data_IF_748357114099
#
_entry.id   IF_748357114099
#
_cell.length_a   1.000
_cell.length_b   1.000
_cell.length_c   1.000
_cell.angle_alpha   90.00
_cell.angle_beta   90.00
_cell.angle_gamma   90.00
#
_symmetry.space_group_name_H-M   'P 1'
#
loop_
_entity.id
_entity.type
_entity.pdbx_description
1 polymer ?
#
# COMPACT_ATOMS: atom_id res chain seq x y z
N UNK A 1 -25.56 24.30 0.06
CA UNK A 1 -25.46 22.97 -0.72
C UNK A 1 -24.47 22.45 0.10
N UNK A 2 -24.30 21.33 0.71
CA UNK A 2 -23.01 21.08 1.41
C UNK A 2 -23.16 19.59 0.57
N UNK A 3 -22.08 19.46 -0.40
CA UNK A 3 -21.81 18.07 -1.22
C UNK A 3 -21.31 17.16 -0.25
N UNK A 4 -22.22 16.15 0.60
CA UNK A 4 -21.73 15.10 1.02
C UNK A 4 -20.99 14.06 0.28
N UNK A 5 -20.17 14.38 -0.10
CA UNK A 5 -18.72 13.07 -0.50
C UNK A 5 -19.22 11.92 0.28
N UNK A 6 -19.48 10.83 -0.18
CA UNK A 6 -19.36 9.24 0.30
C UNK A 6 -18.27 9.30 0.79
N UNK A 7 -17.92 9.09 1.94
CA UNK A 7 -16.89 8.33 2.18
C UNK A 7 -16.53 7.26 2.10
N UNK A 8 -14.72 7.11 1.59
CA UNK A 8 -14.44 5.87 0.81
C UNK A 8 -14.47 4.75 1.53
N UNK A 9 -14.12 5.21 2.96
CA UNK A 9 -13.76 4.33 4.41
C UNK A 9 -14.77 4.93 5.46
N UNK A 10 -15.70 4.01 6.23
CA UNK A 10 -16.09 3.96 7.78
C UNK A 10 -14.76 4.80 8.48
N UNK A 11 -14.97 5.14 9.44
CA UNK A 11 -14.07 6.08 10.34
C UNK A 11 -13.20 5.18 10.71
N UNK A 12 -13.95 3.54 11.25
CA UNK A 12 -12.71 2.05 12.14
C UNK A 12 -11.76 1.83 10.46
N UNK A 13 -12.51 1.55 10.12
CA UNK A 13 -11.54 1.37 8.23
C UNK A 13 -10.51 2.34 8.02
N UNK A 14 -10.89 4.00 8.02
CA UNK A 14 -10.06 4.77 7.97
C UNK A 14 -8.86 4.84 8.99
N UNK A 15 -8.92 4.94 10.08
CA UNK A 15 -7.89 4.58 11.15
C UNK A 15 -7.27 3.78 10.72
N UNK A 16 -7.58 2.57 10.55
CA UNK A 16 -6.65 1.18 10.21
C UNK A 16 -6.04 1.17 9.19
N UNK A 17 -6.12 2.04 7.87
CA UNK A 17 -5.75 2.11 6.69
C UNK A 17 -4.74 3.16 7.67
N UNK A 18 -5.06 4.57 7.93
CA UNK A 18 -3.77 5.36 9.23
C UNK A 18 -3.18 4.81 9.12
N UNK A 19 -2.93 3.77 10.08
CA UNK A 19 -2.10 2.89 11.06
C UNK A 19 -1.14 2.31 9.80
N UNK A 20 -1.69 1.51 8.90
CA UNK A 20 -0.75 1.03 8.10
C UNK A 20 -0.07 1.33 7.01
N UNK A 21 -0.85 2.82 6.48
CA UNK A 21 -0.09 3.52 6.05
C UNK A 21 1.34 4.56 6.93
N UNK A 22 1.24 5.11 8.04
CA UNK A 22 1.92 5.47 8.83
C UNK A 22 3.56 4.56 9.21
N UNK A 23 2.89 3.21 9.68
CA UNK A 23 3.59 2.41 9.57
C UNK A 23 4.27 1.83 8.33
N UNK A 24 3.56 1.66 7.40
CA UNK A 24 4.48 1.77 6.24
C UNK A 24 5.84 2.31 5.55
N UNK A 25 5.30 4.10 5.64
CA UNK A 25 6.25 5.36 5.63
C UNK A 25 7.69 4.88 6.52
N UNK A 26 7.14 4.30 7.79
CA UNK A 26 8.47 4.21 9.17
C UNK A 26 9.28 3.36 8.64
N UNK A 27 8.69 2.24 7.89
CA UNK A 27 9.62 1.24 7.42
C UNK A 27 10.49 1.34 5.88
N UNK A 28 9.65 2.23 5.04
CA UNK A 28 10.42 2.64 4.24
C UNK A 28 11.54 3.66 4.48
N UNK A 29 11.46 4.81 5.45
CA UNK A 29 12.25 5.50 6.31
C UNK A 29 13.68 5.08 6.60
N UNK A 30 13.14 3.94 8.02
CA UNK A 30 14.16 3.27 7.97
C UNK A 30 14.97 2.41 6.73
N UNK A 31 14.51 2.05 5.63
CA UNK A 31 15.31 1.10 4.67
C UNK A 31 16.24 1.99 3.84
N UNK A 32 15.48 3.42 3.68
CA UNK A 32 16.26 4.26 2.90
C UNK A 32 17.99 4.62 3.52
N UNK A 33 17.62 4.45 5.10
CA UNK A 33 19.09 4.70 5.69
C UNK A 33 20.17 3.26 6.24
N UNK A 34 19.50 2.29 5.83
CA UNK A 34 20.24 0.88 6.46
C UNK A 34 21.36 0.89 5.07
N UNK A 35 22.32 0.77 6.59
CA UNK A 35 23.66 0.04 5.45
C UNK A 35 23.70 -1.41 5.34
N UNK A 36 22.93 -2.20 5.95
CA UNK A 36 22.50 -3.93 6.26
C UNK A 36 21.91 -4.19 5.64
N UNK A 37 22.14 -5.45 5.00
CA UNK A 37 21.32 -5.66 3.62
C UNK A 37 20.49 -6.77 4.14
N UNK A 38 20.30 -7.48 5.52
CA UNK A 38 19.31 -8.05 6.26
C UNK A 38 18.25 -7.23 6.51
N UNK A 39 18.79 -6.39 7.43
CA UNK A 39 17.87 -4.85 8.02
C UNK A 39 17.29 -4.18 7.10
N UNK A 40 17.56 -4.07 5.21
CA UNK A 40 17.38 -3.52 4.00
C UNK A 40 16.12 -4.49 3.97
N UNK A 41 16.45 -5.39 3.78
CA UNK A 41 15.74 -6.77 3.28
C UNK A 41 14.18 -6.97 4.63
N UNK A 42 14.53 -7.25 5.73
CA UNK A 42 13.56 -6.96 6.57
C UNK A 42 12.62 -5.72 6.51
N UNK A 43 13.00 -4.34 6.44
CA UNK A 43 12.14 -3.29 6.04
C UNK A 43 11.24 -3.58 5.39
N UNK A 44 11.96 -3.76 3.59
CA UNK A 44 11.49 -4.37 2.96
C UNK A 44 10.00 -5.60 3.16
N UNK A 45 10.46 -6.31 3.53
CA UNK A 45 9.23 -7.43 4.06
C UNK A 45 8.13 -6.63 4.67
N UNK A 46 8.34 -5.62 5.83
CA UNK A 46 7.37 -4.98 6.62
C UNK A 46 6.98 -4.11 5.99
N UNK A 47 7.34 -3.48 4.96
CA UNK A 47 6.50 -2.49 3.91
C UNK A 47 5.37 -2.95 2.98
N UNK A 48 5.74 -4.34 2.37
CA UNK A 48 4.77 -4.81 1.59
C UNK A 48 3.77 -5.65 2.65
N UNK A 49 4.51 -5.99 3.29
CA UNK A 49 3.24 -6.83 4.01
C UNK A 49 2.01 -5.70 4.60
N UNK A 50 2.38 -4.90 5.14
CA UNK A 50 1.52 -3.57 5.64
C UNK A 50 0.48 -3.16 4.28
N UNK A 51 1.26 -3.05 3.08
CA UNK A 51 0.43 -2.65 2.23
C UNK A 51 -0.47 -3.81 1.71
N UNK A 52 -0.14 -5.20 1.43
CA UNK A 52 -0.87 -6.45 1.77
C UNK A 52 -1.74 -6.25 2.49
N UNK A 53 -1.92 -5.75 3.78
CA UNK A 53 -3.11 -6.07 4.75
C UNK A 53 -4.14 -4.53 4.08
N UNK A 54 -3.30 -3.12 4.01
CA UNK A 54 -3.98 -2.38 3.84
C UNK A 54 -4.89 -3.03 1.92
N UNK A 55 -4.66 -3.70 1.34
CA UNK A 55 -5.40 -3.85 0.45
C UNK A 55 -6.47 -5.28 0.58
N UNK A 56 -6.00 -5.94 1.64
CA UNK A 56 -6.99 -6.71 1.65
C UNK A 56 -8.52 -6.36 2.85
N UNK A 57 -7.99 -5.59 3.30
CA UNK A 57 -9.14 -4.63 3.84
C UNK A 57 -10.21 -3.66 2.94
N UNK A 58 -9.01 -3.41 1.83
CA UNK A 58 -10.10 -2.63 1.14
C UNK A 58 -11.03 -3.58 0.14
N UNK A 59 -10.16 -5.09 -0.02
CA UNK A 59 -10.69 -6.32 -0.97
C UNK A 59 -12.22 -6.90 -0.32
N UNK A 60 -11.99 -7.08 1.28
CA UNK A 60 -13.64 -7.16 1.84
C UNK A 60 -14.62 -6.48 1.78
N UNK A 61 -14.92 -5.29 1.20
CA UNK A 61 -15.19 -4.73 1.36
C UNK A 61 -15.83 -3.95 -0.47
N UNK A 62 -14.77 -3.88 -1.47
CA UNK A 62 -14.78 -3.98 -2.66
C UNK A 62 -13.91 -4.96 -3.66
N UNK A 63 -14.98 -6.42 -3.23
CA UNK A 63 -14.44 -7.15 -4.33
C UNK A 63 -13.89 -7.00 -5.46
N UNK A 64 -12.42 -7.42 -5.85
CA UNK A 64 -11.94 -7.14 -7.17
C UNK A 64 -10.74 -6.28 -7.05
N UNK A 65 -10.80 -5.85 -6.21
CA UNK A 65 -9.96 -4.37 -5.63
C UNK A 65 -8.06 -4.94 -5.71
N UNK A 66 -7.96 -6.27 -5.12
CA UNK A 66 -6.73 -6.60 -5.22
C UNK A 66 -6.18 -7.08 -6.63
N UNK A 67 -7.11 -7.68 -7.35
CA UNK A 67 -6.80 -7.59 -8.72
C UNK A 67 -6.75 -6.26 -9.58
N UNK A 68 -7.97 -5.43 -9.63
CA UNK A 68 -7.63 -4.30 -10.02
C UNK A 68 -5.53 -3.62 -9.36
N UNK A 69 -5.04 -3.57 -8.63
CA UNK A 69 -4.59 -3.35 -7.97
C UNK A 69 -3.09 -3.89 -8.94
N UNK A 70 -3.27 -5.45 -8.92
CA UNK A 70 -1.88 -5.87 -9.37
C UNK A 70 -2.28 -5.97 -11.44
N UNK A 71 -3.42 -5.42 -11.62
CA UNK A 71 -3.16 -5.14 -12.92
C UNK A 71 -2.76 -3.31 -13.45
N UNK A 72 -3.16 -2.93 -12.26
CA UNK A 72 -2.49 -1.20 -12.35
C UNK A 72 -1.04 -1.64 -12.38
N UNK A 73 -0.22 -2.54 -11.20
CA UNK A 73 1.34 -2.77 -11.22
C UNK A 73 1.90 -3.29 -12.57
N UNK A 74 1.28 -4.39 -13.14
CA UNK A 74 1.52 -5.10 -14.46
C UNK A 74 1.70 -4.15 -15.36
N UNK A 75 0.76 -2.95 -15.37
CA UNK A 75 0.98 -2.15 -16.42
C UNK A 75 2.05 -0.87 -16.32
N UNK A 76 1.99 -0.76 -14.88
CA UNK A 76 3.54 0.12 -14.42
C UNK A 76 4.95 -0.58 -14.94
N UNK A 77 5.23 -1.86 -14.48
CA UNK A 77 6.29 -2.95 -15.05
C UNK A 77 5.92 -2.48 -16.72
N UNK A 78 4.87 -2.92 -17.60
CA UNK A 78 5.36 -2.76 -18.80
C UNK A 78 6.12 -1.67 -19.48
N UNK A 79 4.92 -0.02 -18.94
CA UNK A 79 5.19 0.70 -19.31
C UNK A 79 7.38 1.24 -18.79
N UNK A 80 7.61 0.61 -17.44
CA UNK A 80 8.90 0.98 -17.55
C UNK A 80 9.70 0.09 -18.29
N UNK A 81 9.64 -1.29 -18.52
CA UNK A 81 10.49 -1.94 -19.28
C UNK A 81 10.47 -1.69 -20.53
N UNK A 82 9.35 -0.89 -21.36
CA UNK A 82 9.58 -0.72 -22.87
C UNK A 82 10.41 0.86 -23.12
N UNK A 83 10.61 1.34 -21.73
CA UNK A 83 11.55 2.93 -21.66
C UNK A 83 13.09 2.49 -21.58
N UNK A 84 13.33 1.31 -21.68
CA UNK A 84 14.26 0.80 -21.84
C UNK A 84 15.13 0.22 -22.46
#
# INVERSE_FOLDING_TARGET
MTTNTPKLFDDELHDAMQQLYDETIEAMQLAKVSPDLDDLSATFAVALLKLGLATGLVEQRHSGFAKEVEEKRQRVIAALTQKH
#
